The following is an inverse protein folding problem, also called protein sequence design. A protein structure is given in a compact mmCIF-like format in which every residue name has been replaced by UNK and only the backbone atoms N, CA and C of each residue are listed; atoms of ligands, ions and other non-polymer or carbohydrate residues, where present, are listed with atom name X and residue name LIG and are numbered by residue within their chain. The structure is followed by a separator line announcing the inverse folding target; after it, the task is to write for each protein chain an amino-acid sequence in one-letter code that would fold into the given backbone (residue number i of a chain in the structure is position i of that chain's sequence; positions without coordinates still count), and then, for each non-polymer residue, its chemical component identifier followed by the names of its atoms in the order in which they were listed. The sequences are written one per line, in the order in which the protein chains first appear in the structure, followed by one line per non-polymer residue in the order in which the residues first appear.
data_IF_459108238632
#
_entry.id   IF_459108238632
#
_cell.length_a   1.000
_cell.length_b   1.000
_cell.length_c   1.000
_cell.angle_alpha   90.00
_cell.angle_beta   90.00
_cell.angle_gamma   90.00
#
_symmetry.space_group_name_H-M   'P 1'
#
loop_
_entity.id
_entity.type
_entity.pdbx_description
1 polymer ?
#
# COMPACT_ATOMS: atom_id res chain seq x y z
N UNK A 1 10.95 19.46 -15.12
CA UNK A 1 10.60 18.57 -16.18
C UNK A 1 11.89 17.95 -16.46
N UNK A 2 11.27 16.15 -16.54
CA UNK A 2 12.93 15.33 -16.76
C UNK A 2 13.02 15.29 -18.21
N UNK A 3 14.25 15.23 -18.52
CA UNK A 3 14.63 15.04 -19.57
C UNK A 3 15.12 14.01 -20.69
N UNK A 4 13.91 13.04 -20.05
CA UNK A 4 14.00 11.52 -20.71
C UNK A 4 12.40 10.93 -20.22
N UNK A 5 12.35 10.00 -21.71
CA UNK A 5 10.69 9.62 -21.33
C UNK A 5 10.61 8.39 -20.64
N UNK A 6 11.75 7.58 -20.17
CA UNK A 6 12.11 6.75 -19.30
C UNK A 6 13.03 6.37 -18.68
N UNK A 7 12.82 5.34 -17.17
CA UNK A 7 14.10 5.03 -17.14
C UNK A 7 14.46 3.41 -17.31
N UNK A 8 15.28 2.49 -17.74
CA UNK A 8 15.58 1.53 -17.70
C UNK A 8 14.94 0.66 -16.44
N UNK A 9 14.12 -0.18 -16.50
CA UNK A 9 14.02 -1.40 -15.62
C UNK A 9 14.96 -2.23 -14.88
N UNK A 10 16.20 -2.66 -16.18
CA UNK A 10 17.59 -2.88 -15.63
C UNK A 10 18.23 -2.48 -14.90
N UNK A 11 18.58 -1.22 -16.05
CA UNK A 11 19.69 -0.41 -15.32
C UNK A 11 19.96 1.03 -14.90
N UNK A 12 18.44 1.22 -15.27
CA UNK A 12 18.07 2.98 -14.34
C UNK A 12 18.51 3.79 -15.14
N UNK A 13 19.05 3.77 -16.57
CA UNK A 13 19.49 4.63 -17.10
C UNK A 13 18.26 5.25 -18.08
N UNK A 14 18.67 6.67 -18.18
CA UNK A 14 17.61 7.27 -18.96
C UNK A 14 17.38 6.87 -20.30
N UNK A 15 16.05 6.81 -20.78
CA UNK A 15 15.85 6.68 -22.12
C UNK A 15 15.41 7.81 -22.55
N UNK A 16 16.37 8.66 -23.49
CA UNK A 16 15.69 9.80 -24.14
C UNK A 16 14.70 9.77 -24.89
N UNK A 17 13.82 11.13 -25.11
CA UNK A 17 12.72 10.98 -26.39
C UNK A 17 13.37 10.64 -27.66
N UNK A 18 12.57 10.57 -28.44
CA UNK A 18 12.84 9.88 -30.22
C UNK A 18 14.17 8.74 -30.01
N UNK A 19 14.48 7.66 -28.99
CA UNK A 19 15.62 7.27 -29.06
C UNK A 19 14.66 5.75 -29.34
N UNK A 20 15.85 5.00 -29.81
CA UNK A 20 15.29 3.26 -29.87
C UNK A 20 15.24 2.47 -28.41
N UNK A 21 14.47 1.74 -27.97
CA UNK A 21 14.59 0.93 -26.83
C UNK A 21 13.70 -0.15 -27.04
N UNK A 22 13.97 -0.88 -26.44
CA UNK A 22 13.50 -2.41 -26.51
C UNK A 22 11.90 -2.60 -25.80
N UNK A 23 11.09 -3.50 -26.10
CA UNK A 23 9.97 -3.53 -25.48
C UNK A 23 9.82 -4.96 -25.41
N UNK A 24 9.49 -5.79 -24.36
CA UNK A 24 9.04 -6.90 -24.14
C UNK A 24 8.05 -7.59 -24.89
N UNK A 25 8.24 -8.66 -25.92
CA UNK A 25 6.69 -8.94 -26.92
C UNK A 25 5.53 -9.76 -25.97
N UNK A 26 6.09 -9.79 -25.08
CA UNK A 26 5.13 -10.08 -24.03
C UNK A 26 4.19 -9.02 -23.35
N UNK A 27 3.19 -9.20 -23.56
CA UNK A 27 1.78 -8.11 -23.21
C UNK A 27 1.27 -8.01 -22.21
N UNK A 28 1.86 -8.68 -20.79
CA UNK A 28 1.79 -9.04 -20.11
C UNK A 28 2.84 -7.36 -19.05
N UNK A 29 4.35 -7.58 -19.74
CA UNK A 29 5.58 -6.75 -18.94
C UNK A 29 5.08 -5.25 -20.50
N UNK A 30 4.38 -5.01 -21.24
CA UNK A 30 4.07 -3.79 -21.45
C UNK A 30 2.72 -3.09 -21.12
N UNK A 31 2.15 -3.32 -19.74
CA UNK A 31 0.71 -2.64 -19.25
C UNK A 31 1.19 -1.26 -18.81
N UNK A 32 0.04 -0.33 -18.58
CA UNK A 32 0.46 1.13 -18.19
C UNK A 32 1.31 1.20 -16.60
N UNK A 33 0.66 0.41 -16.12
CA UNK A 33 1.18 0.74 -14.71
C UNK A 33 2.54 -0.30 -14.64
N UNK A 34 2.59 -1.55 -15.43
CA UNK A 34 4.12 -2.41 -14.88
C UNK A 34 4.61 -2.42 -16.15
N UNK A 35 5.03 -1.40 -17.08
CA UNK A 35 5.24 -1.18 -18.12
C UNK A 35 6.82 -1.60 -17.97
N UNK A 36 7.45 -2.15 -18.59
CA UNK A 36 8.97 -2.23 -18.60
C UNK A 36 9.74 -2.22 -19.91
N UNK A 37 10.54 -1.36 -20.22
CA UNK A 37 11.54 -0.84 -20.65
C UNK A 37 13.19 -0.71 -20.54
N UNK A 38 13.22 -0.99 -21.53
CA UNK A 38 14.99 -1.51 -21.82
C UNK A 38 15.89 -0.73 -23.17
N UNK A 39 16.85 0.02 -22.41
CA UNK A 39 17.59 0.53 -23.39
C UNK A 39 18.37 -0.27 -23.67
N UNK A 40 18.81 -1.55 -24.10
CA UNK A 40 20.36 -2.50 -24.67
C UNK A 40 19.41 -3.60 -24.66
N UNK A 41 19.51 -4.85 -25.81
CA UNK A 41 19.53 -6.00 -25.95
C UNK A 41 19.88 -6.80 -24.38
N UNK A 42 20.98 -6.49 -23.92
CA UNK A 42 21.52 -6.88 -22.76
C UNK A 42 20.55 -6.75 -21.30
N UNK A 43 19.68 -5.45 -21.47
CA UNK A 43 19.31 -5.11 -20.33
C UNK A 43 17.97 -5.61 -20.33
N UNK A 44 17.16 -6.08 -21.47
CA UNK A 44 16.33 -7.00 -22.09
C UNK A 44 16.44 -8.37 -21.32
N UNK A 45 17.83 -9.27 -21.87
CA UNK A 45 18.25 -10.55 -21.41
C UNK A 45 18.07 -10.45 -20.21
N UNK A 46 18.52 -9.62 -19.06
CA UNK A 46 18.72 -9.51 -17.67
C UNK A 46 17.30 -9.77 -17.18
N UNK A 47 16.43 -9.42 -18.32
CA UNK A 47 14.95 -9.53 -17.29
C UNK A 47 14.18 -11.06 -17.50
N UNK A 48 14.71 -11.94 -18.17
CA UNK A 48 14.47 -13.22 -18.63
C UNK A 48 14.57 -13.92 -16.97
N UNK A 49 15.80 -14.41 -16.42
CA UNK A 49 15.90 -15.09 -15.45
C UNK A 49 14.84 -14.90 -14.64
N UNK A 50 14.46 -14.16 -14.38
CA UNK A 50 13.80 -13.25 -13.14
C UNK A 50 11.85 -13.69 -13.65
N UNK A 51 11.66 -13.69 -15.03
CA UNK A 51 10.39 -13.89 -15.75
C UNK A 51 10.25 -15.16 -16.21
N UNK A 52 9.68 -16.24 -15.72
CA UNK A 52 9.79 -17.64 -16.62
C UNK A 52 8.89 -17.83 -17.77
N UNK A 53 9.30 -16.67 -18.90
CA UNK A 53 8.46 -16.83 -20.05
C UNK A 53 9.71 -17.64 -21.19
N UNK A 54 9.48 -18.20 -21.84
CA UNK A 54 10.16 -19.38 -22.33
C UNK A 54 10.24 -18.51 -23.81
N UNK A 55 9.27 -18.18 -24.39
CA UNK A 55 9.34 -17.72 -25.88
C UNK A 55 9.15 -16.16 -25.60
N UNK A 56 9.43 -15.29 -25.18
CA UNK A 56 9.85 -13.85 -25.49
C UNK A 56 10.69 -13.44 -25.96
N UNK A 57 10.95 -12.23 -27.16
CA UNK A 57 11.38 -11.73 -27.69
C UNK A 57 11.85 -10.02 -27.40
N UNK A 58 13.03 -9.55 -28.09
CA UNK A 58 13.14 -7.95 -27.77
C UNK A 58 12.19 -7.29 -29.00
N UNK A 59 11.43 -6.40 -28.91
CA UNK A 59 10.68 -5.67 -30.22
C UNK A 59 11.74 -4.21 -29.77
N UNK A 60 12.16 -3.98 -31.02
CA UNK A 60 12.74 -2.43 -30.83
C UNK A 60 12.30 -1.57 -31.81
N UNK A 61 11.39 -0.49 -30.73
CA UNK A 61 10.04 0.56 -30.68
C UNK A 61 11.49 1.84 -30.26
N UNK A 62 10.33 2.64 -31.26
CA UNK A 62 11.06 4.19 -30.39
C UNK A 62 10.01 4.62 -29.98
N UNK A 63 11.22 5.41 -28.82
CA UNK A 63 10.33 6.57 -28.29
C UNK A 63 9.55 7.28 -28.33
N UNK A 64 8.16 8.05 -28.14
CA UNK A 64 7.32 9.12 -28.78
C UNK A 64 8.59 10.73 -28.79
N UNK A 65 8.15 11.47 -29.49
CA UNK A 65 8.88 12.93 -29.44
C UNK A 65 8.23 13.63 -27.99
N UNK A 66 8.94 14.53 -27.05
CA UNK A 66 8.51 15.32 -25.91
C UNK A 66 6.95 15.63 -26.29
N UNK A 67 6.96 16.63 -27.35
CA UNK A 67 5.59 17.32 -27.29
C UNK A 67 4.57 16.22 -27.81
N UNK A 68 4.55 14.85 -27.89
CA UNK A 68 3.59 13.98 -28.09
C UNK A 68 3.70 13.28 -26.99
N UNK A 69 4.46 13.06 -25.81
CA UNK A 69 4.35 12.49 -24.77
C UNK A 69 3.68 13.29 -23.93
N UNK A 70 4.28 14.93 -23.81
CA UNK A 70 3.29 15.83 -22.79
C UNK A 70 2.15 15.78 -23.17
N UNK A 71 1.38 15.89 -24.89
CA UNK A 71 -0.04 15.72 -24.32
C UNK A 71 -0.53 14.50 -24.50
N UNK A 72 -0.03 12.82 -24.50
CA UNK A 72 -0.89 11.71 -24.23
C UNK A 72 -0.74 12.02 -22.33
N UNK A 73 0.03 12.41 -21.34
CA UNK A 73 0.06 12.67 -20.43
C UNK A 73 -0.87 13.58 -20.32
N UNK A 74 -1.16 14.53 -20.64
CA UNK A 74 -2.37 15.82 -20.48
C UNK A 74 -3.73 15.31 -20.68
N UNK A 75 -3.78 14.43 -21.73
CA UNK A 75 -4.75 13.65 -22.15
C UNK A 75 -5.26 13.04 -21.16
N UNK A 76 -4.24 11.90 -20.53
CA UNK A 76 -4.79 10.88 -19.69
C UNK A 76 -4.94 11.46 -18.34
N UNK A 77 -4.61 12.70 -17.79
CA UNK A 77 -5.18 13.22 -16.64
C UNK A 77 -6.06 14.12 -16.78
N UNK A 78 -6.54 14.38 -17.83
CA UNK A 78 -7.86 15.18 -18.42
C UNK A 78 -8.85 14.41 -18.21
N UNK A 79 -8.47 12.92 -18.84
CA UNK A 79 -9.51 11.38 -18.59
C UNK A 79 -9.90 11.10 -17.04
N UNK A 80 -8.42 10.85 -16.46
CA UNK A 80 -8.39 10.72 -14.95
C UNK A 80 -9.34 11.97 -14.39
N UNK A 81 -9.28 13.31 -14.53
CA UNK A 81 -9.99 14.39 -14.19
C UNK A 81 -11.61 14.60 -14.26
N UNK A 82 -12.10 14.05 -15.89
CA UNK A 82 -12.95 13.33 -16.03
C UNK A 82 -13.75 12.16 -15.65
N UNK A 83 -12.98 11.44 -15.44
CA UNK A 83 -13.99 10.55 -14.58
C UNK A 83 -14.09 10.38 -13.16
N UNK A 84 -13.19 11.46 -12.57
CA UNK A 84 -13.10 11.98 -11.49
C UNK A 84 -14.36 12.56 -11.12
N UNK A 85 -14.16 13.59 -11.95
CA UNK A 85 -16.02 14.89 -12.04
C UNK A 85 -16.95 14.13 -12.46
N UNK A 86 -17.00 13.04 -13.38
CA UNK A 86 -18.32 12.26 -13.74
C UNK A 86 -18.79 11.09 -12.73
N UNK A 87 -17.85 11.09 -11.36
CA UNK A 87 -18.43 10.83 -10.36
C UNK A 87 -19.56 11.52 -9.64
N UNK A 88 -20.94 11.19 -9.83
CA UNK A 88 -21.77 12.12 -9.29
C UNK A 88 -21.82 12.67 -8.03
N UNK A 89 -22.00 13.80 -7.39
CA UNK A 89 -21.57 13.81 -6.20
C UNK A 89 -22.78 12.48 -4.88
N UNK A 90 -23.93 12.29 -5.80
CA UNK A 90 -24.02 11.06 -4.97
C UNK A 90 -23.68 9.78 -4.83
N UNK A 91 -22.71 9.35 -6.03
CA UNK A 91 -21.68 8.41 -5.85
C UNK A 91 -20.67 8.41 -5.25
N UNK A 92 -19.83 10.07 -4.77
CA UNK A 92 -19.12 10.53 -4.19
C UNK A 92 -19.49 10.02 -2.03
N UNK A 93 -20.94 10.55 -2.55
CA UNK A 93 -21.15 11.19 -0.86
C UNK A 93 -22.00 9.20 -0.46
N UNK A 94 -22.51 8.40 -1.51
CA UNK A 94 -22.57 6.53 -1.03
C UNK A 94 -21.10 6.50 -0.93
N UNK A 95 -20.29 6.59 -1.29
CA UNK A 95 -19.13 6.13 -1.03
C UNK A 95 -18.37 6.75 0.04
N UNK A 96 -18.29 7.91 0.64
CA UNK A 96 -18.43 8.25 1.73
C UNK A 96 -19.25 7.80 2.86
N UNK A 97 -20.42 7.73 2.91
CA UNK A 97 -21.42 7.52 3.79
C UNK A 97 -20.83 5.39 4.38
N UNK A 98 -20.49 4.72 2.72
CA UNK A 98 -20.39 3.52 3.17
C UNK A 98 -19.03 3.35 3.51
N UNK A 99 -18.02 4.11 3.77
CA UNK A 99 -16.57 4.25 4.09
C UNK A 99 -16.95 4.60 5.56
N UNK A 100 -17.76 5.61 5.89
CA UNK A 100 -17.93 5.64 7.08
C UNK A 100 -18.91 4.76 8.31
N UNK A 101 -19.76 4.19 7.35
CA UNK A 101 -20.61 2.95 7.81
C UNK A 101 -20.05 1.86 8.49
N UNK A 102 -18.32 1.61 7.34
CA UNK A 102 -17.61 0.56 7.53
C UNK A 102 -16.10 0.68 8.86
N UNK A 103 -16.02 2.26 8.70
CA UNK A 103 -15.65 2.22 10.02
C UNK A 103 -16.40 2.21 11.33
N UNK A 104 -17.47 2.69 11.36
CA UNK A 104 -18.27 2.42 12.75
C UNK A 104 -18.42 0.74 12.90
N UNK A 105 -19.03 0.33 11.79
CA UNK A 105 -19.13 -1.23 12.07
C UNK A 105 -17.67 -1.90 12.49
N UNK A 106 -16.76 -1.49 12.19
CA UNK A 106 -15.84 -2.19 12.66
C UNK A 106 -14.99 -1.95 13.76
N UNK A 107 -15.83 -0.56 14.49
CA UNK A 107 -15.36 0.09 15.80
C UNK A 107 -16.23 -0.45 16.84
N UNK A 108 -17.55 -0.71 16.16
CA UNK A 108 -18.49 -1.71 17.38
C UNK A 108 -18.27 -3.01 17.21
N UNK A 109 -18.08 -3.47 16.11
CA UNK A 109 -17.44 -4.98 16.19
C UNK A 109 -16.03 -5.12 17.18
N UNK A 110 -15.82 -4.35 17.49
CA UNK A 110 -14.46 -4.20 18.17
C UNK A 110 -14.20 -3.93 19.49
N UNK A 111 -15.82 -3.13 19.83
CA UNK A 111 -16.11 -2.74 21.32
C UNK A 111 -16.94 -3.06 22.13
N UNK A 112 -16.93 -4.51 22.42
CA UNK A 112 -17.17 -5.04 23.66
C UNK A 112 -15.96 -5.98 24.55
N UNK A 113 -15.56 -5.28 25.18
CA UNK A 113 -14.76 -5.22 26.33
C UNK A 113 -14.51 -3.63 27.03
N UNK A 114 -15.56 -3.22 27.02
CA UNK A 114 -15.71 -2.24 28.67
C UNK A 114 -15.38 -2.24 29.81
N UNK A 115 -14.61 -3.80 29.74
CA UNK A 115 -14.87 -4.23 31.50
C UNK A 115 -13.28 -4.79 31.52
N UNK A 116 -11.86 -4.55 30.93
CA UNK A 116 -10.62 -4.71 30.64
C UNK A 116 -10.32 -3.40 32.45
N UNK A 117 -10.06 -2.44 32.33
CA UNK A 117 -10.52 -1.22 32.98
C UNK A 117 -10.78 -1.07 34.29
N UNK A 118 -11.86 -2.01 34.42
CA UNK A 118 -12.49 -2.14 35.38
C UNK A 118 -12.14 -3.02 36.54
N UNK A 119 -11.46 -4.52 35.90
CA UNK A 119 -11.01 -5.60 36.46
C UNK A 119 -9.31 -5.20 36.95
N UNK A 120 -9.11 -4.40 35.97
CA UNK A 120 -7.21 -3.97 36.74
C UNK A 120 -7.33 -3.05 37.71
N UNK A 121 -8.54 -2.15 38.18
CA UNK A 121 -8.61 -1.84 39.80
C UNK A 121 -9.06 -2.26 41.29
N UNK A 122 -9.39 -3.67 40.48
CA UNK A 122 -9.62 -4.79 41.93
C UNK A 122 -8.27 -5.38 41.78
N UNK A 123 -7.34 -5.53 41.08
CA UNK A 123 -5.98 -6.21 41.53
C UNK A 123 -4.92 -5.27 42.04
N UNK A 124 -5.13 -4.37 42.64
CA UNK A 124 -3.94 -3.96 43.44
C UNK A 124 -2.57 -4.08 43.56
N UNK A 125 -2.18 -3.42 41.96
CA UNK A 125 -0.21 -3.85 42.29
C UNK A 125 -0.06 -1.79 41.98
N UNK A 126 0.44 -2.40 43.08
CA UNK A 126 1.24 -0.84 43.36
C UNK A 126 2.16 -0.23 41.98
N UNK A 127 1.73 1.34 41.47
CA UNK A 127 2.48 1.85 40.81
C UNK A 127 3.72 2.23 41.50
N UNK A 128 4.57 1.79 40.76
CA UNK A 128 6.06 2.54 41.30
C UNK A 128 6.41 3.08 39.80
N UNK A 129 6.66 4.14 39.34
CA UNK A 129 7.58 5.42 38.87
C UNK A 129 7.97 4.57 37.48
N UNK A 130 7.32 5.07 36.31
CA UNK A 130 7.84 5.15 35.07
C UNK A 130 7.59 6.64 34.75
N UNK A 131 8.54 7.65 34.26
CA UNK A 131 8.00 8.88 33.39
C UNK A 131 7.97 9.00 32.73
N UNK A 132 6.39 9.12 32.04
CA UNK A 132 5.72 8.78 31.29
C UNK A 132 6.14 9.60 29.72
N UNK A 133 7.43 9.16 28.85
CA UNK A 133 7.60 10.09 27.44
C UNK A 133 5.66 9.69 27.06
N UNK A 134 5.58 10.91 27.07
CA UNK A 134 3.91 10.84 26.48
C UNK A 134 3.97 10.84 25.23
N UNK A 135 3.41 9.79 24.25
CA UNK A 135 3.10 9.61 23.26
C UNK A 135 2.99 11.52 22.74
N UNK A 136 2.55 12.14 21.84
CA UNK A 136 2.22 13.46 21.22
C UNK A 136 0.56 12.78 21.17
N UNK A 137 -0.18 13.53 21.65
CA UNK A 137 -1.98 13.49 21.81
C UNK A 137 -2.01 14.07 20.56
N UNK A 138 -2.01 12.62 19.18
CA UNK A 138 -2.39 13.22 18.22
C UNK A 138 -4.05 12.83 18.23
N UNK A 139 -4.95 13.54 17.85
CA UNK A 139 -6.33 12.61 17.64
C UNK A 139 -6.34 11.46 16.25
N UNK A 140 -7.01 10.62 16.00
CA UNK A 140 -6.68 9.69 15.54
C UNK A 140 -7.38 10.04 14.34
N UNK A 141 -7.80 11.12 14.42
CA UNK A 141 -8.76 11.80 12.79
C UNK A 141 -7.39 12.40 12.02
N UNK A 142 -6.19 12.83 12.78
CA UNK A 142 -5.32 13.75 12.11
C UNK A 142 -4.10 12.72 11.73
N UNK A 143 -4.35 11.61 12.16
CA UNK A 143 -3.11 10.54 11.43
C UNK A 143 -3.48 10.14 10.06
N UNK A 144 -2.45 9.81 9.01
CA UNK A 144 -2.70 9.19 7.67
C UNK A 144 -3.65 8.09 7.64
N UNK A 145 -4.67 8.49 7.48
CA UNK A 145 -5.99 7.19 6.84
C UNK A 145 -5.69 6.29 5.81
N UNK A 146 -4.33 6.69 4.67
CA UNK A 146 -3.96 5.69 3.70
C UNK A 146 -4.01 4.41 4.04
N UNK A 147 -4.42 3.31 2.75
CA UNK A 147 -4.14 2.03 2.59
C UNK A 147 -2.73 1.84 2.94
N UNK A 148 -2.02 0.98 3.82
CA UNK A 148 -0.95 0.69 5.00
C UNK A 148 -0.61 -0.61 3.30
N UNK A 149 -1.26 -1.22 2.88
CA UNK A 149 -1.09 -2.64 2.34
C UNK A 149 -1.52 -2.08 0.72
N UNK A 150 -0.01 -2.83 -0.21
CA UNK A 150 -0.01 -3.04 -1.46
C UNK A 150 -1.08 -3.83 -2.03
N UNK A 151 -2.21 -3.08 -2.34
CA UNK A 151 -3.67 -3.74 -2.91
C UNK A 151 -3.38 -5.48 -4.21
N UNK A 152 -2.43 -4.52 -5.04
CA UNK A 152 -1.94 -5.68 -5.97
C UNK A 152 -0.93 -7.08 -5.38
N UNK A 153 -0.57 -6.67 -4.21
CA UNK A 153 0.63 -7.90 -3.45
C UNK A 153 -0.56 -8.92 -2.94
N UNK A 154 -1.57 -8.30 -2.04
CA UNK A 154 -3.07 -8.77 -1.07
C UNK A 154 -3.52 -9.27 -2.11
N UNK A 155 -4.01 -8.75 -3.40
CA UNK A 155 -4.80 -9.74 -4.46
C UNK A 155 -4.11 -11.06 -5.06
N UNK A 156 -3.14 -11.02 -5.55
CA UNK A 156 -2.23 -11.76 -6.12
C UNK A 156 -1.74 -12.88 -4.90
N UNK A 157 -1.73 -12.51 -3.97
CA UNK A 157 -1.29 -13.69 -2.62
C UNK A 157 -2.63 -14.42 -2.07
N UNK A 158 -3.71 -14.02 -2.14
CA UNK A 158 -5.35 -14.70 -1.97
C UNK A 158 -5.65 -15.56 -3.19
N UNK A 159 -5.71 -14.76 -4.46
CA UNK A 159 -5.58 -15.62 -5.67
C UNK A 159 -4.67 -16.76 -6.28
N UNK A 160 -3.11 -16.64 -5.14
CA UNK A 160 -2.75 -17.90 -5.05
C UNK A 160 -2.85 -18.86 -4.33
N UNK A 161 -2.87 -18.52 -3.70
CA UNK A 161 -3.80 -19.36 -2.00
C UNK A 161 -4.66 -19.88 -2.07
N UNK A 162 -6.00 -19.70 -2.95
CA UNK A 162 -7.24 -20.33 -2.99
C UNK A 162 -7.63 -19.55 -4.39
N UNK A 163 -8.78 -19.95 -5.10
CA UNK A 163 -9.64 -19.29 -5.96
C UNK A 163 -10.17 -18.19 -5.73
N UNK A 164 -9.99 -17.48 -4.61
CA UNK A 164 -10.84 -16.28 -4.29
C UNK A 164 -10.15 -15.04 -4.88
N UNK A 165 -11.31 -13.90 -5.11
CA UNK A 165 -10.99 -12.85 -5.19
C UNK A 165 -11.52 -11.97 -4.32
N UNK A 166 -10.91 -10.56 -4.20
CA UNK A 166 -10.61 -10.01 -2.98
C UNK A 166 -11.43 -8.42 -3.33
N UNK A 167 -12.18 -8.10 -2.69
CA UNK A 167 -12.54 -6.32 -2.87
C UNK A 167 -11.91 -5.44 -2.65
N UNK A 168 -12.13 -4.32 -3.25
CA UNK A 168 -11.36 -3.33 -2.69
C UNK A 168 -11.24 -2.76 -1.35
N UNK A 169 -12.44 -3.22 -0.63
CA UNK A 169 -13.01 -2.65 1.00
C UNK A 169 -12.08 -3.47 1.99
N UNK A 170 -11.79 -4.59 1.35
CA UNK A 170 -10.66 -5.39 2.27
C UNK A 170 -9.53 -4.84 3.02
N UNK A 171 -8.86 -3.61 1.52
CA UNK A 171 -7.50 -2.83 2.29
C UNK A 171 -7.89 -2.08 3.13
N UNK A 172 -9.17 -1.31 3.35
CA UNK A 172 -9.21 -0.21 4.33
C UNK A 172 -9.24 -0.96 5.70
N UNK A 173 -9.79 -2.12 6.16
CA UNK A 173 -10.32 -2.88 7.33
C UNK A 173 -8.77 -3.67 7.80
N UNK A 174 -7.95 -4.45 6.89
CA UNK A 174 -6.62 -4.90 7.22
C UNK A 174 -5.66 -3.54 7.61
N UNK A 175 -5.76 -2.57 7.15
CA UNK A 175 -5.23 -1.09 7.22
C UNK A 175 -5.37 -0.62 8.69
N UNK A 176 -6.40 -0.80 8.73
CA UNK A 176 -7.03 -0.27 10.31
C UNK A 176 -6.30 -1.02 11.48
N UNK A 177 -6.61 -2.21 11.07
CA UNK A 177 -6.08 -3.57 11.85
C UNK A 177 -4.83 -3.62 12.45
N UNK A 178 -3.47 -2.83 11.03
CA UNK A 178 -2.89 -2.86 10.90
C UNK A 178 -1.88 -1.63 12.35
N UNK A 179 -2.47 -0.65 11.94
CA UNK A 179 -2.50 0.38 12.43
C UNK A 179 -2.78 0.49 14.24
N UNK A 180 -3.70 -0.23 14.27
CA UNK A 180 -3.89 -0.79 15.81
C UNK A 180 -2.89 -1.64 16.59
N UNK A 181 -2.23 -2.57 15.59
CA UNK A 181 -1.20 -3.87 16.37
C UNK A 181 -0.24 -2.26 16.39
N UNK A 182 0.02 -1.22 15.65
CA UNK A 182 0.99 -0.63 15.59
C UNK A 182 1.15 0.43 16.51
N UNK A 183 0.10 0.94 17.27
CA UNK A 183 -0.44 1.81 18.37
C UNK A 183 -0.15 1.20 19.60
N UNK A 184 -0.59 -0.55 19.67
CA UNK A 184 0.23 -1.26 20.70
C UNK A 184 1.60 -1.50 20.97
N UNK A 185 2.43 -1.76 19.78
CA UNK A 185 3.72 -1.60 19.80
C UNK A 185 4.66 -1.09 19.97
N UNK A 186 4.40 0.23 19.22
CA UNK A 186 4.58 1.53 20.18
C UNK A 186 4.59 1.88 21.50
N UNK A 187 3.19 1.50 22.11
CA UNK A 187 3.16 1.57 23.70
C UNK A 187 3.90 0.34 23.86
N UNK A 188 3.86 -0.90 23.84
CA UNK A 188 5.11 -1.94 24.06
C UNK A 188 6.51 -1.27 24.20
N UNK A 189 6.79 -0.91 23.16
CA UNK A 189 8.49 0.01 22.96
C UNK A 189 8.17 0.58 23.98
N UNK A 190 7.36 1.85 24.24
CA UNK A 190 7.66 2.97 25.29
C UNK A 190 7.82 2.36 26.28
N UNK A 191 7.09 1.42 26.84
CA UNK A 191 7.45 0.87 28.49
C UNK A 191 8.82 0.34 28.39
N UNK A 192 9.21 0.26 27.94
CA UNK A 192 10.35 -0.11 27.75
C UNK A 192 11.63 0.73 27.39
N UNK A 193 10.93 2.09 27.33
CA UNK A 193 11.73 3.38 27.49
C UNK A 193 12.48 3.57 25.60
N UNK A 194 12.25 3.04 24.83
CA UNK A 194 12.17 3.12 23.45
C UNK A 194 11.69 3.97 22.50
N UNK A 195 12.20 4.17 21.65
CA UNK A 195 11.95 5.16 20.63
C UNK A 195 11.39 4.58 19.12
N UNK A 196 11.92 3.03 19.07
CA UNK A 196 12.05 2.62 18.12
C UNK A 196 10.87 1.29 18.34
N UNK A 197 10.12 0.64 17.53
CA UNK A 197 9.58 -0.86 17.58
C UNK A 197 10.36 -1.45 16.85
N UNK A 198 10.17 -2.54 17.70
CA UNK A 198 10.71 -3.66 17.41
C UNK A 198 10.05 -5.00 16.82
N UNK A 199 10.60 -5.89 16.43
CA UNK A 199 9.71 -7.78 16.15
C UNK A 199 9.19 -7.88 16.82
N UNK A 200 9.98 -7.92 18.25
CA UNK A 200 9.54 -8.38 19.39
C UNK A 200 8.69 -7.45 20.11
N UNK A 201 7.89 -6.25 19.82
CA UNK A 201 6.71 -5.54 20.21
C UNK A 201 5.80 -5.88 19.71
N UNK A 202 5.76 -5.80 18.13
CA UNK A 202 4.56 -6.73 16.89
C UNK A 202 3.96 -8.07 17.87
N UNK A 203 5.40 -9.58 17.91
CA UNK A 203 4.99 -10.18 18.20
C UNK A 203 4.37 -10.08 19.48
N UNK A 204 4.63 -9.69 20.76
CA UNK A 204 4.28 -9.69 22.11
C UNK A 204 2.95 -9.32 22.02
N UNK A 205 2.60 -8.09 21.01
CA UNK A 205 1.19 -7.65 20.78
C UNK A 205 0.11 -8.74 19.92
N UNK A 206 0.53 -9.41 19.08
CA UNK A 206 -0.07 -10.62 18.39
C UNK A 206 -0.14 -11.54 19.36
N UNK A 207 0.96 -11.84 19.98
CA UNK A 207 0.67 -13.29 20.87
C UNK A 207 -0.26 -12.73 22.09
N UNK A 208 -0.75 -11.11 22.71
CA UNK A 208 -1.89 -11.14 23.20
C UNK A 208 -3.26 -11.29 22.93
N UNK A 209 -3.39 -11.05 21.81
CA UNK A 209 -4.50 -11.32 20.74
C UNK A 209 -5.14 -13.04 20.55
N UNK A 210 -4.41 -13.63 20.54
CA UNK A 210 -4.23 -15.05 20.43
C UNK A 210 -4.73 -15.90 21.37
N UNK A 211 -4.09 -15.09 22.56
CA UNK A 211 -4.70 -15.87 24.09
C UNK A 211 -5.76 -15.52 24.59
N UNK A 212 -6.57 -14.80 23.70
CA UNK A 212 -7.83 -14.57 24.13
C UNK A 212 -8.81 -14.92 23.62
N UNK A 213 -9.32 -15.76 22.51
CA UNK A 213 -9.94 -16.45 22.03
C UNK A 213 -9.93 -18.24 22.77
#
# INVERSE_FOLDING_TARGET
MSDFFKLCSSCKKPIGFEQSYYACSVSTCNRKRTGLFFCSLPCWEAHLPMMRHRDAWAEQVRSPSRAEFEREQAEDAAAQERAAQRATPEAQEITARNEAARHEAVQRALGEDESGAQRAARLGVVKRGAETMGLPEIDDKDLPQEILIVASKLKKYVRARSDFNTSDGVMSVLSDHLRRLSVEAIKAAAREGRKTVLDRDILSVLNNISYRS
#
